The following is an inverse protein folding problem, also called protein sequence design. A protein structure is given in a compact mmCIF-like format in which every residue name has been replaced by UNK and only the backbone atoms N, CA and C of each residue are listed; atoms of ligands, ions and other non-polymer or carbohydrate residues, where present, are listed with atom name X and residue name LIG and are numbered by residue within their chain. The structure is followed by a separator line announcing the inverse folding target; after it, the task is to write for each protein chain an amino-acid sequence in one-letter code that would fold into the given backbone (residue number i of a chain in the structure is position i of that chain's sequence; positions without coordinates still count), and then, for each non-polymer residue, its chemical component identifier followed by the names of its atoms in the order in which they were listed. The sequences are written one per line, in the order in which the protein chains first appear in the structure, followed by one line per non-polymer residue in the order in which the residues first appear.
data_IF_313416293766
#
_entry.id   IF_313416293766
#
_cell.length_a   1.000
_cell.length_b   1.000
_cell.length_c   1.000
_cell.angle_alpha   90.00
_cell.angle_beta   90.00
_cell.angle_gamma   90.00
#
_symmetry.space_group_name_H-M   'P 1'
#
loop_
_entity.id
_entity.type
_entity.pdbx_description
1 polymer ?
#
# COMPACT_ATOMS: atom_id res chain seq x y z
N UNK A 1 -47.68 -39.98 -54.83
CA UNK A 1 -48.91 -40.59 -54.42
C UNK A 1 -49.87 -39.86 -53.00
N UNK A 2 -50.38 -38.16 -53.50
CA UNK A 2 -51.75 -38.53 -53.32
C UNK A 2 -52.41 -39.02 -52.33
N UNK A 3 -53.33 -38.35 -51.75
CA UNK A 3 -54.39 -37.15 -51.95
C UNK A 3 -54.46 -36.12 -50.80
N UNK A 4 -54.29 -34.93 -51.41
CA UNK A 4 -55.10 -33.20 -50.48
C UNK A 4 -57.33 -33.76 -50.95
N UNK A 5 -57.40 -33.34 -49.75
CA UNK A 5 -58.73 -32.82 -49.79
C UNK A 5 -59.03 -32.03 -48.83
N UNK A 6 -59.44 -30.49 -48.47
CA UNK A 6 -60.62 -30.00 -49.22
C UNK A 6 -62.08 -30.28 -47.80
N UNK A 7 -62.77 -29.71 -47.78
CA UNK A 7 -63.18 -28.38 -47.40
C UNK A 7 -64.26 -28.10 -46.02
N UNK A 8 -64.76 -26.99 -45.50
CA UNK A 8 -64.79 -25.12 -46.38
C UNK A 8 -64.74 -24.68 -44.28
N UNK A 9 -65.00 -23.59 -44.50
CA UNK A 9 -65.09 -22.46 -43.40
C UNK A 9 -66.81 -22.28 -43.00
N UNK A 10 -67.39 -22.50 -42.09
CA UNK A 10 -68.74 -21.83 -41.28
C UNK A 10 -68.55 -21.03 -39.97
N UNK A 11 -68.22 -19.46 -39.84
CA UNK A 11 -68.81 -18.62 -39.20
C UNK A 11 -69.97 -18.79 -37.88
N UNK A 12 -69.35 -18.56 -37.00
CA UNK A 12 -70.48 -17.67 -36.10
C UNK A 12 -71.95 -17.79 -35.64
N UNK A 13 -71.65 -17.64 -34.06
CA UNK A 13 -72.75 -17.58 -32.90
C UNK A 13 -72.40 -17.30 -31.69
N UNK A 14 -73.06 -15.99 -31.30
CA UNK A 14 -73.12 -15.97 -30.07
C UNK A 14 -73.90 -16.58 -28.83
N UNK A 15 -74.07 -16.86 -27.67
CA UNK A 15 -73.97 -16.24 -26.85
C UNK A 15 -73.60 -16.48 -25.23
N UNK A 16 -73.70 -15.24 -24.15
CA UNK A 16 -73.01 -15.53 -22.82
C UNK A 16 -73.68 -16.68 -21.96
N UNK A 17 -72.89 -17.56 -21.18
CA UNK A 17 -73.28 -17.51 -20.23
C UNK A 17 -72.24 -17.53 -18.79
N UNK A 18 -72.28 -16.52 -17.68
CA UNK A 18 -71.07 -16.44 -16.83
C UNK A 18 -70.52 -17.69 -15.85
N UNK A 19 -69.87 -18.10 -16.03
CA UNK A 19 -68.88 -18.71 -14.90
C UNK A 19 -67.97 -18.05 -14.18
N UNK A 20 -67.90 -17.63 -13.02
CA UNK A 20 -66.62 -17.82 -12.32
C UNK A 20 -65.25 -18.07 -12.29
N UNK A 21 -64.51 -17.66 -13.09
CA UNK A 21 -62.96 -18.32 -13.03
C UNK A 21 -62.31 -18.77 -11.68
N UNK A 22 -61.48 -19.35 -11.29
CA UNK A 22 -61.05 -19.44 -9.91
C UNK A 22 -60.23 -18.50 -9.79
N UNK A 23 -59.55 -17.98 -8.29
CA UNK A 23 -58.57 -17.06 -8.00
C UNK A 23 -57.50 -17.51 -8.21
N UNK A 24 -56.44 -17.11 -9.50
CA UNK A 24 -55.44 -17.38 -9.36
C UNK A 24 -54.41 -17.31 -8.11
N UNK A 25 -54.10 -18.16 -7.30
CA UNK A 25 -53.22 -17.82 -6.23
C UNK A 25 -51.70 -16.75 -6.39
N UNK A 26 -52.18 -15.73 -6.86
CA UNK A 26 -50.76 -14.30 -6.84
C UNK A 26 -49.55 -14.84 -5.89
N UNK A 27 -48.51 -15.62 -6.40
CA UNK A 27 -47.83 -15.71 -5.26
C UNK A 27 -47.30 -14.60 -4.76
N UNK A 28 -47.87 -14.76 -2.97
CA UNK A 28 -47.28 -13.78 -2.46
C UNK A 28 -45.61 -13.30 -2.65
N UNK A 29 -46.41 -11.81 -2.95
CA UNK A 29 -45.13 -10.98 -2.86
C UNK A 29 -44.86 -10.77 -1.45
N UNK A 30 -43.44 -11.45 -1.44
CA UNK A 30 -42.36 -11.58 -0.49
C UNK A 30 -42.48 -10.38 0.32
N UNK A 31 -43.04 -9.86 0.82
CA UNK A 31 -42.78 -8.57 1.59
C UNK A 31 -41.31 -8.23 2.17
N UNK A 32 -40.48 -7.93 1.05
CA UNK A 32 -38.85 -7.61 1.73
C UNK A 32 -39.38 -6.17 2.38
N UNK A 33 -39.83 -6.03 3.08
CA UNK A 33 -40.02 -5.51 5.03
C UNK A 33 -38.53 -5.47 5.38
N UNK A 34 -37.34 -5.54 4.37
CA UNK A 34 -36.32 -5.41 5.36
C UNK A 34 -36.59 -4.08 5.41
N UNK A 35 -36.34 -3.75 7.07
CA UNK A 35 -36.58 -2.47 7.97
C UNK A 35 -35.30 -1.67 7.51
N UNK A 36 -36.02 -0.87 6.46
CA UNK A 36 -34.95 0.29 6.03
C UNK A 36 -35.02 1.25 7.20
N UNK A 37 -35.97 1.47 7.92
CA UNK A 37 -36.02 2.15 9.34
C UNK A 37 -34.48 2.11 9.72
N UNK A 38 -33.63 1.36 9.97
CA UNK A 38 -31.96 1.35 10.27
C UNK A 38 -30.80 1.80 9.81
N UNK A 39 -31.32 2.24 8.04
CA UNK A 39 -29.86 2.77 7.17
C UNK A 39 -30.26 3.99 7.43
N UNK A 40 -28.75 4.35 7.65
CA UNK A 40 -28.70 6.05 7.48
C UNK A 40 -27.89 6.33 6.66
N UNK A 41 -28.70 7.42 6.33
CA UNK A 41 -27.46 8.41 5.10
C UNK A 41 -25.70 8.09 5.17
N UNK A 42 -24.77 7.89 4.46
CA UNK A 42 -23.66 8.03 4.44
C UNK A 42 -23.00 9.80 4.82
N UNK A 43 -22.64 9.99 5.52
CA UNK A 43 -22.00 11.61 5.18
C UNK A 43 -21.47 11.65 3.86
N UNK A 44 -21.32 12.62 2.99
CA UNK A 44 -20.70 12.94 1.60
C UNK A 44 -18.79 12.45 1.83
N UNK A 45 -18.31 12.76 2.42
CA UNK A 45 -16.89 12.77 2.78
C UNK A 45 -16.84 11.50 2.90
N UNK A 46 -17.20 10.32 3.97
CA UNK A 46 -16.91 9.38 3.39
C UNK A 46 -17.22 8.56 2.56
N UNK A 47 -18.23 8.34 2.13
CA UNK A 47 -18.35 8.30 0.76
C UNK A 47 -17.10 8.98 -0.18
N UNK A 48 -16.69 9.62 -0.37
CA UNK A 48 -15.64 10.01 -1.06
C UNK A 48 -14.52 9.41 -0.54
N UNK A 49 -14.05 9.09 0.83
CA UNK A 49 -12.80 8.25 1.21
C UNK A 49 -13.05 6.68 0.25
N UNK A 50 -14.54 6.29 0.62
CA UNK A 50 -14.76 4.77 0.15
C UNK A 50 -14.50 5.02 -1.73
N UNK A 51 -14.53 5.67 -2.26
CA UNK A 51 -14.38 5.81 -3.17
C UNK A 51 -12.83 6.07 -3.33
N UNK A 52 -12.19 7.06 -2.89
CA UNK A 52 -10.19 6.82 -2.55
C UNK A 52 -10.21 5.58 -2.95
N UNK A 53 -10.17 4.92 -0.98
CA UNK A 53 -9.86 3.39 -1.56
C UNK A 53 -10.26 2.12 -2.30
N UNK A 54 -11.24 2.27 -3.33
CA UNK A 54 -11.82 1.53 -4.21
C UNK A 54 -10.47 1.85 -5.50
N UNK A 55 -10.42 2.93 -5.34
CA UNK A 55 -9.43 3.03 -6.61
C UNK A 55 -8.00 2.95 -5.94
N UNK A 56 -7.56 3.14 -4.98
CA UNK A 56 -6.14 2.88 -4.29
C UNK A 56 -6.25 1.04 -4.45
N UNK A 57 -7.23 0.08 -4.05
CA UNK A 57 -7.35 -1.19 -4.03
C UNK A 57 -7.27 -1.31 -5.35
N UNK A 58 -7.87 -1.00 -6.19
CA UNK A 58 -7.71 -1.25 -8.17
C UNK A 58 -6.35 -1.09 -8.56
N UNK A 59 -6.08 -0.21 -8.33
CA UNK A 59 -4.60 0.23 -8.74
C UNK A 59 -3.38 -0.79 -8.30
N UNK A 60 -3.26 -1.31 -7.02
CA UNK A 60 -2.18 -1.97 -5.88
C UNK A 60 -2.82 -3.26 -6.86
N UNK A 61 -3.93 -4.28 -6.85
CA UNK A 61 -4.28 -5.16 -7.42
C UNK A 61 -3.99 -5.34 -9.07
N UNK A 62 -3.71 -4.05 -9.87
CA UNK A 62 -3.56 -4.55 -10.93
C UNK A 62 -1.80 -4.14 -10.99
N UNK A 63 -0.92 -3.51 -10.25
CA UNK A 63 0.36 -3.24 -10.22
C UNK A 63 0.65 -4.91 -9.43
N UNK A 64 0.36 -5.47 -8.23
CA UNK A 64 0.65 -6.08 -8.00
C UNK A 64 0.18 -7.84 -9.05
N UNK A 65 -0.74 -7.51 -9.85
CA UNK A 65 -0.50 -9.08 -11.30
C UNK A 65 0.31 -8.54 -11.85
N UNK A 66 0.72 -7.27 -12.54
CA UNK A 66 1.76 -7.01 -13.43
C UNK A 66 2.83 -7.58 -13.16
N UNK A 67 3.42 -7.14 -11.93
CA UNK A 67 4.56 -7.88 -11.07
C UNK A 67 4.77 -9.18 -11.08
N UNK A 68 3.51 -9.73 -10.83
CA UNK A 68 3.56 -11.13 -10.85
C UNK A 68 3.52 -12.14 -11.58
N UNK A 69 3.00 -10.92 -12.91
CA UNK A 69 3.09 -11.68 -14.68
C UNK A 69 4.70 -11.60 -14.81
N UNK A 70 4.83 -10.87 -14.87
CA UNK A 70 6.39 -10.39 -15.05
C UNK A 70 7.35 -11.51 -14.18
N UNK A 71 7.59 -11.27 -13.55
CA UNK A 71 8.09 -12.61 -12.58
C UNK A 71 7.96 -14.39 -13.09
N UNK A 72 6.89 -14.56 -13.72
CA UNK A 72 6.46 -15.24 -14.08
C UNK A 72 7.11 -15.60 -15.57
N UNK A 73 6.82 -14.10 -16.13
CA UNK A 73 7.60 -14.70 -17.78
C UNK A 73 8.57 -14.65 -18.12
N UNK A 74 9.45 -13.87 -16.99
CA UNK A 74 10.67 -13.22 -17.59
C UNK A 74 11.87 -14.43 -16.99
N UNK A 75 11.61 -15.42 -16.47
CA UNK A 75 12.37 -16.63 -16.59
C UNK A 75 13.68 -16.03 -16.27
N UNK A 76 13.85 -16.10 -14.83
CA UNK A 76 15.02 -15.93 -13.71
C UNK A 76 15.37 -13.81 -13.78
N UNK A 77 15.28 -13.34 -15.10
CA UNK A 77 15.78 -12.39 -15.49
C UNK A 77 14.79 -11.20 -14.79
N UNK A 78 15.10 -11.14 -13.40
CA UNK A 78 14.30 -10.18 -12.24
C UNK A 78 14.74 -8.26 -12.83
N UNK A 79 15.58 -7.73 -13.63
CA UNK A 79 16.07 -6.90 -13.74
C UNK A 79 14.54 -6.28 -15.08
N UNK A 80 14.06 -6.94 -15.90
CA UNK A 80 13.02 -6.52 -16.87
C UNK A 80 12.13 -5.82 -16.11
N UNK A 81 11.71 -6.05 -14.81
CA UNK A 81 11.05 -4.87 -13.96
C UNK A 81 11.19 -3.61 -13.75
N UNK A 82 12.69 -3.78 -13.88
CA UNK A 82 13.10 -2.31 -13.61
C UNK A 82 13.29 -1.34 -14.28
N UNK A 83 13.29 -1.80 -16.10
CA UNK A 83 13.75 -0.79 -17.02
C UNK A 83 12.17 -0.64 -17.69
N UNK A 84 11.05 -1.14 -17.07
CA UNK A 84 9.90 -1.00 -17.13
C UNK A 84 9.04 0.26 -16.65
N UNK A 85 9.33 -0.32 -15.30
CA UNK A 85 8.70 1.27 -14.77
C UNK A 85 9.54 1.99 -14.41
N UNK A 86 9.44 3.70 -14.19
CA UNK A 86 10.25 4.78 -13.57
C UNK A 86 9.92 4.32 -12.35
N UNK A 87 11.34 4.84 -11.74
CA UNK A 87 11.86 4.87 -10.22
C UNK A 87 10.65 6.37 -9.09
N UNK A 88 9.86 7.20 -9.98
CA UNK A 88 8.65 7.21 -9.33
C UNK A 88 7.21 6.67 -9.25
N UNK A 89 7.31 6.19 -10.68
CA UNK A 89 5.91 4.79 -10.10
C UNK A 89 5.90 3.94 -9.24
N UNK A 90 7.41 3.09 -8.86
CA UNK A 90 7.89 2.66 -7.81
C UNK A 90 7.77 2.83 -6.23
N UNK A 91 7.57 4.34 -6.34
CA UNK A 91 7.56 5.22 -5.52
C UNK A 91 6.53 5.72 -4.67
N UNK A 92 5.47 5.88 -6.07
CA UNK A 92 3.86 5.87 -5.88
C UNK A 92 3.38 4.90 -5.22
N UNK A 93 3.63 3.84 -6.05
CA UNK A 93 3.42 1.87 -5.59
C UNK A 93 3.21 1.59 -4.12
N UNK A 94 4.99 2.53 -3.47
CA UNK A 94 5.32 2.74 -2.28
C UNK A 94 4.33 3.22 -1.23
N UNK A 95 3.97 4.45 -1.66
CA UNK A 95 2.97 5.18 -0.59
C UNK A 95 1.75 4.53 -0.80
N UNK A 96 1.01 3.76 -1.59
CA UNK A 96 -0.05 3.12 -2.02
C UNK A 96 -0.41 1.54 -1.13
N UNK A 97 0.87 1.12 -0.99
CA UNK A 97 0.83 -0.30 -0.05
C UNK A 97 0.86 0.04 0.90
N UNK A 98 1.72 1.18 1.34
CA UNK A 98 1.44 2.11 2.88
C UNK A 98 0.18 2.62 3.19
N UNK A 99 -0.63 3.21 2.66
CA UNK A 99 -1.88 3.49 2.77
C UNK A 99 -2.63 2.33 3.25
N UNK A 100 -2.53 1.37 2.16
CA UNK A 100 -3.38 -0.18 2.08
C UNK A 100 -2.43 -1.14 3.65
N UNK A 101 -2.11 -0.80 4.44
CA UNK A 101 -0.48 -1.62 5.35
C UNK A 101 -0.38 -2.69 4.33
N UNK A 102 0.40 -2.75 3.36
CA UNK A 102 1.25 -3.76 2.82
C UNK A 102 2.60 -3.62 3.22
N UNK A 103 3.08 -3.50 4.35
CA UNK A 103 4.19 -2.84 4.75
C UNK A 103 5.26 -3.56 4.01
N UNK A 104 5.57 -5.20 3.48
CA UNK A 104 6.77 -5.84 2.82
C UNK A 104 6.76 -4.85 1.55
N UNK A 105 5.42 -4.77 0.60
CA UNK A 105 5.30 -4.97 -0.48
C UNK A 105 6.11 -2.77 -0.68
N UNK A 106 5.57 -2.80 0.27
CA UNK A 106 5.88 -1.04 0.48
C UNK A 106 7.31 -0.97 0.79
N UNK A 107 8.08 -1.76 1.01
CA UNK A 107 9.54 -2.16 1.34
C UNK A 107 10.31 -2.25 0.02
N UNK A 108 9.62 -3.58 -0.45
CA UNK A 108 10.20 -4.00 -2.32
C UNK A 108 10.02 -2.86 -2.91
N UNK A 109 9.50 -1.82 -2.80
CA UNK A 109 8.47 -0.93 -4.19
C UNK A 109 9.72 0.05 -3.60
N UNK A 110 10.10 0.83 -2.73
CA UNK A 110 10.97 1.82 -1.80
C UNK A 110 12.52 1.40 -2.49
N UNK A 111 12.41 0.43 -2.52
CA UNK A 111 14.48 -0.28 -2.59
C UNK A 111 14.23 -0.63 -3.67
N UNK A 112 13.47 -0.56 -5.02
CA UNK A 112 13.45 -0.61 -6.63
C UNK A 112 13.43 1.00 -6.80
N UNK A 113 12.92 1.62 -6.07
CA UNK A 113 12.94 3.11 -6.24
C UNK A 113 14.33 3.73 -6.45
N UNK A 114 14.92 3.20 -5.22
CA UNK A 114 16.42 3.83 -4.78
C UNK A 114 17.13 3.22 -5.39
N UNK A 115 17.15 1.76 -5.92
CA UNK A 115 18.14 1.19 -7.42
C UNK A 115 18.26 1.75 -8.45
N UNK A 116 16.94 2.50 -9.20
CA UNK A 116 16.90 3.54 -9.99
C UNK A 116 17.68 4.84 -10.07
N UNK A 117 16.81 5.86 -8.62
CA UNK A 117 17.22 6.71 -8.81
C UNK A 117 17.01 7.21 -7.27
N UNK A 118 18.10 7.82 -6.59
CA UNK A 118 18.34 8.63 -5.11
C UNK A 118 16.37 9.17 -5.12
N UNK A 119 16.45 9.01 -4.17
CA UNK A 119 14.98 9.72 -3.39
C UNK A 119 15.22 9.96 -1.86
N UNK A 120 14.76 10.79 -0.95
CA UNK A 120 15.29 11.28 0.22
C UNK A 120 13.69 11.09 0.66
N UNK A 121 12.57 10.94 -0.34
CA UNK A 121 11.15 10.63 0.17
C UNK A 121 10.93 8.98 0.82
N UNK A 122 11.79 8.04 -0.17
CA UNK A 122 12.07 6.63 -0.29
C UNK A 122 13.01 6.44 1.21
N UNK A 123 13.84 7.27 1.17
CA UNK A 123 14.77 6.55 2.00
C UNK A 123 14.36 7.32 3.65
N UNK A 124 13.74 8.37 3.72
CA UNK A 124 13.13 8.46 4.63
C UNK A 124 11.96 7.42 4.95
N UNK A 125 11.15 6.95 3.77
CA UNK A 125 10.53 6.05 4.40
C UNK A 125 10.72 4.99 4.77
N UNK A 126 11.66 4.55 4.28
CA UNK A 126 12.49 2.96 4.44
C UNK A 126 13.36 2.89 5.93
N UNK A 127 13.77 4.56 6.63
CA UNK A 127 14.36 4.34 7.75
C UNK A 127 13.22 4.81 8.68
N UNK A 128 12.11 4.77 8.53
CA UNK A 128 10.72 5.28 9.48
C UNK A 128 10.47 3.15 9.89
N UNK A 129 10.11 2.85 8.99
CA UNK A 129 9.71 0.98 8.37
C UNK A 129 10.94 0.09 8.97
N UNK A 130 11.93 0.38 8.42
CA UNK A 130 12.88 -0.12 9.14
C UNK A 130 13.14 -0.11 10.75
N UNK A 131 13.73 1.12 11.25
CA UNK A 131 13.33 1.50 12.82
C UNK A 131 12.07 1.11 13.52
N UNK A 132 11.11 1.17 12.91
CA UNK A 132 10.10 0.31 13.76
C UNK A 132 10.21 -0.90 14.18
N UNK A 133 10.70 -2.04 12.82
CA UNK A 133 10.83 -3.18 13.03
C UNK A 133 12.37 -3.53 13.74
N UNK A 134 12.83 -2.51 14.29
CA UNK A 134 14.64 -2.38 14.77
C UNK A 134 15.63 -2.93 13.77
N UNK A 135 15.65 -3.11 12.53
CA UNK A 135 16.67 -3.32 11.68
C UNK A 135 18.08 -2.66 11.67
N UNK A 136 18.99 -2.97 12.45
CA UNK A 136 20.08 -2.12 12.26
C UNK A 136 20.75 -1.55 11.09
N UNK A 137 20.71 -2.52 10.42
CA UNK A 137 21.95 -2.48 9.57
C UNK A 137 20.99 -0.82 8.41
N UNK A 138 19.51 -2.01 8.24
CA UNK A 138 18.48 -1.42 7.24
C UNK A 138 18.34 0.11 8.04
N UNK A 139 18.23 0.23 9.14
CA UNK A 139 18.59 1.82 9.58
C UNK A 139 19.29 2.79 9.30
N UNK A 140 20.67 2.24 9.93
CA UNK A 140 21.71 3.23 9.92
C UNK A 140 22.59 3.31 8.68
N UNK A 141 22.18 2.77 7.22
CA UNK A 141 22.43 2.75 6.09
C UNK A 141 21.22 3.60 5.32
N UNK A 142 19.82 3.61 5.60
CA UNK A 142 19.45 4.96 5.43
C UNK A 142 19.50 5.80 6.05
N UNK A 143 20.55 5.95 7.43
CA UNK A 143 20.50 7.05 8.09
C UNK A 143 21.77 7.83 7.13
N UNK A 144 22.70 7.03 7.37
CA UNK A 144 24.25 7.63 6.45
C UNK A 144 23.66 8.03 5.05
N UNK A 145 22.74 7.44 4.42
CA UNK A 145 22.61 7.93 3.46
C UNK A 145 21.57 9.46 3.24
N UNK A 146 20.65 9.32 4.28
CA UNK A 146 20.11 10.59 4.52
C UNK A 146 21.08 11.94 4.70
N UNK A 147 22.19 11.60 6.06
CA UNK A 147 22.74 12.66 6.62
C UNK A 147 23.57 13.33 5.59
N UNK A 148 24.40 12.16 4.22
CA UNK A 148 25.43 12.80 3.55
C UNK A 148 24.56 13.47 2.60
N UNK A 149 23.34 13.74 2.38
CA UNK A 149 22.77 14.51 1.20
C UNK A 149 22.07 16.38 1.86
N UNK A 150 21.81 15.34 3.44
CA UNK A 150 21.91 16.79 4.47
C UNK A 150 22.79 17.75 4.34
N UNK A 151 23.80 16.85 4.64
CA UNK A 151 25.70 17.88 4.72
C UNK A 151 25.98 18.45 3.60
N UNK A 152 25.61 17.57 2.29
CA UNK A 152 25.73 18.77 0.87
C UNK A 152 24.49 19.80 0.48
N UNK A 153 23.51 19.69 1.27
CA UNK A 153 22.10 21.02 1.30
C UNK A 153 22.96 21.49 2.22
N UNK A 154 24.16 21.82 3.22
CA UNK A 154 24.27 22.95 4.17
C UNK A 154 23.53 22.65 5.54
N UNK A 155 22.79 21.87 5.54
CA UNK A 155 21.56 21.27 6.71
C UNK A 155 22.13 21.04 7.73
N UNK A 156 22.64 21.59 8.84
CA UNK A 156 23.24 21.18 9.98
C UNK A 156 22.02 21.11 11.54
N UNK A 157 20.84 20.73 10.77
CA UNK A 157 19.85 20.37 12.19
C UNK A 157 19.64 18.60 12.51
N UNK A 158 20.56 18.42 13.49
CA UNK A 158 20.65 17.40 14.28
C UNK A 158 19.42 16.97 14.71
N UNK A 159 18.56 18.02 15.59
CA UNK A 159 17.13 18.08 16.13
C UNK A 159 16.18 19.29 16.26
N UNK A 160 15.21 19.14 15.77
CA UNK A 160 14.72 18.04 15.67
C UNK A 160 14.48 17.46 14.33
N UNK A 161 14.91 16.16 14.02
CA UNK A 161 14.86 15.74 12.99
C UNK A 161 13.97 13.81 13.06
N UNK A 162 13.74 13.85 11.60
CA UNK A 162 13.15 12.41 11.48
C UNK A 162 14.23 11.83 11.44
N UNK A 163 15.66 11.67 11.08
CA UNK A 163 16.98 10.61 11.11
C UNK A 163 17.19 10.77 12.82
N UNK A 164 17.21 12.02 13.52
CA UNK A 164 17.18 11.28 15.42
C UNK A 164 16.19 10.57 15.53
N UNK A 165 14.94 10.93 15.34
CA UNK A 165 13.71 9.87 15.96
C UNK A 165 14.25 8.69 15.30
N UNK A 166 14.45 8.25 14.24
CA UNK A 166 14.55 6.89 13.97
C UNK A 166 15.93 6.19 14.70
N UNK A 167 16.61 7.20 14.82
CA UNK A 167 18.11 6.21 15.56
C UNK A 167 18.01 6.28 17.37
N UNK A 168 17.41 7.33 17.55
CA UNK A 168 17.07 7.53 19.11
C UNK A 168 15.91 6.17 19.32
N UNK A 169 15.03 5.87 18.62
CA UNK A 169 14.42 4.58 18.22
C UNK A 169 15.15 3.12 18.49
N UNK A 170 16.13 3.38 17.55
CA UNK A 170 17.08 2.30 17.15
C UNK A 170 17.62 1.49 18.62
N UNK A 171 18.22 2.71 19.38
CA UNK A 171 18.97 3.25 20.03
C UNK A 171 18.20 2.36 21.89
N UNK A 172 17.17 3.17 21.92
CA UNK A 172 16.11 2.74 22.72
C UNK A 172 16.06 1.16 22.54
N UNK A 173 16.18 0.11 21.42
CA UNK A 173 16.06 -1.01 21.55
C UNK A 173 17.03 -2.07 21.71
N UNK A 174 18.26 -1.39 20.97
CA UNK A 174 19.51 -2.31 21.24
C UNK A 174 20.59 -1.43 21.85
N UNK A 175 20.35 -0.05 22.59
CA UNK A 175 21.94 0.08 23.35
C UNK A 175 22.18 0.95 22.84
N UNK A 176 23.08 1.79 22.57
CA UNK A 176 24.32 2.65 22.39
C UNK A 176 25.38 2.17 21.72
N UNK A 177 25.87 1.37 22.93
CA UNK A 177 27.33 0.67 21.95
C UNK A 177 27.49 -0.18 21.22
N UNK A 178 26.16 -1.01 20.66
CA UNK A 178 25.66 -1.80 19.46
C UNK A 178 25.47 -1.29 18.62
N UNK A 179 24.72 -0.18 18.64
CA UNK A 179 24.42 0.64 17.37
C UNK A 179 25.75 1.46 16.66
N UNK A 180 26.63 1.74 17.59
CA UNK A 180 28.18 2.64 17.37
C UNK A 180 28.93 1.35 16.70
N UNK A 181 28.66 0.05 17.56
CA UNK A 181 29.66 -0.77 17.21
C UNK A 181 28.90 -1.46 15.13
N UNK A 182 27.96 -1.66 15.49
CA UNK A 182 27.03 -1.38 13.84
C UNK A 182 27.05 -0.83 12.91
N UNK A 183 27.23 0.82 13.25
CA UNK A 183 27.87 1.96 12.10
C UNK A 183 29.50 1.40 11.82
N UNK A 184 30.28 0.87 12.50
CA UNK A 184 31.59 0.72 12.64
C UNK A 184 32.12 -0.54 11.50
N UNK A 185 31.10 -1.55 11.97
CA UNK A 185 30.97 -2.46 11.19
C UNK A 185 30.59 -2.35 9.31
N UNK A 186 29.64 -1.53 9.21
CA UNK A 186 29.18 -1.20 8.15
C UNK A 186 30.71 -0.61 7.38
N UNK A 187 31.63 -0.03 7.46
CA UNK A 187 32.83 0.75 6.88
C UNK A 187 32.67 1.87 5.98
N UNK A 188 31.79 2.49 6.77
CA UNK A 188 31.35 3.94 6.52
C UNK A 188 32.03 4.85 5.80
N UNK A 189 32.55 5.42 4.90
CA UNK A 189 33.76 6.63 4.82
C UNK A 189 34.07 7.55 5.81
N UNK A 190 35.47 7.78 5.63
CA UNK A 190 35.72 8.86 7.26
C UNK A 190 35.03 9.91 7.34
N UNK A 191 34.67 10.52 6.24
CA UNK A 191 33.69 12.24 6.15
C UNK A 191 32.27 11.63 6.77
N UNK A 192 32.21 10.63 6.18
CA UNK A 192 30.51 11.04 6.90
C UNK A 192 30.05 9.82 8.17
N UNK A 193 31.30 9.50 8.55
CA UNK A 193 30.90 8.67 10.08
C UNK A 193 30.75 9.87 10.84
N UNK A 194 31.70 10.84 11.18
CA UNK A 194 31.26 11.86 12.20
C UNK A 194 30.08 12.58 11.70
N UNK A 195 29.64 12.72 10.90
CA UNK A 195 28.29 12.92 10.71
C UNK A 195 26.92 12.43 11.29
N UNK A 196 27.03 11.13 11.39
CA UNK A 196 26.67 10.16 12.29
C UNK A 196 26.58 9.84 13.96
N UNK A 197 28.03 10.13 14.12
CA UNK A 197 27.96 10.22 15.41
C UNK A 197 27.74 11.44 15.89
N UNK A 198 27.70 12.75 15.54
CA UNK A 198 26.81 13.57 16.14
C UNK A 198 25.67 13.66 16.46
N UNK A 199 24.77 12.31 16.29
CA UNK A 199 23.23 12.16 16.68
C UNK A 199 23.58 10.94 18.01
N UNK A 200 25.01 10.24 17.93
CA UNK A 200 25.26 9.54 19.18
C UNK A 200 25.42 10.19 20.27
N UNK A 201 26.61 11.06 20.46
CA UNK A 201 26.49 12.33 21.19
C UNK A 201 25.33 13.44 21.26
N UNK A 202 24.42 14.01 20.80
CA UNK A 202 23.25 13.91 21.63
C UNK A 202 22.08 12.93 21.81
N UNK A 203 22.52 11.80 21.75
CA UNK A 203 21.68 10.77 22.33
C UNK A 203 22.31 10.45 23.91
N UNK A 204 23.43 10.82 24.17
CA UNK A 204 24.10 10.65 25.09
C UNK A 204 24.08 11.82 26.00
N UNK A 205 24.52 12.72 25.47
CA UNK A 205 23.80 14.01 26.64
C UNK A 205 22.72 14.29 26.51
N UNK A 206 21.80 13.57 25.99
CA UNK A 206 20.12 14.03 26.50
C UNK A 206 20.06 12.72 26.73
N UNK A 207 20.97 11.91 27.69
CA UNK A 207 20.52 10.85 28.17
C UNK A 207 19.07 10.01 27.75
N UNK A 208 19.19 9.55 26.61
CA UNK A 208 18.08 9.07 25.64
C UNK A 208 18.05 7.89 26.57
N UNK A 209 16.85 6.85 26.37
CA UNK A 209 16.90 5.38 27.33
C UNK A 209 17.70 4.29 25.84
N UNK A 210 18.53 3.86 26.77
CA UNK A 210 19.97 3.06 26.07
C UNK A 210 21.31 3.70 25.98
N UNK A 211 20.94 5.17 26.14
CA UNK A 211 21.96 5.59 25.96
C UNK A 211 23.80 4.97 26.77
N UNK A 212 23.13 4.79 28.34
CA UNK A 212 24.14 4.56 29.09
C UNK A 212 24.05 2.91 28.71
N UNK A 213 25.65 2.93 29.30
CA UNK A 213 26.67 1.21 29.29
C UNK A 213 25.89 0.18 31.18
#
# INVERSE_FOLDING_TARGET
LLKKASLDSQRSGEVKGKGRAPANPRPARHDLSFTFKNKRLCEKWLDNLFMVLYNDLRLYTALKQEISQYKNQAGANANVLLYRKTGAEWEIYGDLAERLQHKEDAKEAYRLSLDQRFSVKAWLKLLEMNSAEGNLQGTLQAAVQLVTILDRAYVETTYPSPIARALFRLITKHGLAKVQNALISMHVPKHQYPLVTRFFEYAELFSVSGSKW
#
